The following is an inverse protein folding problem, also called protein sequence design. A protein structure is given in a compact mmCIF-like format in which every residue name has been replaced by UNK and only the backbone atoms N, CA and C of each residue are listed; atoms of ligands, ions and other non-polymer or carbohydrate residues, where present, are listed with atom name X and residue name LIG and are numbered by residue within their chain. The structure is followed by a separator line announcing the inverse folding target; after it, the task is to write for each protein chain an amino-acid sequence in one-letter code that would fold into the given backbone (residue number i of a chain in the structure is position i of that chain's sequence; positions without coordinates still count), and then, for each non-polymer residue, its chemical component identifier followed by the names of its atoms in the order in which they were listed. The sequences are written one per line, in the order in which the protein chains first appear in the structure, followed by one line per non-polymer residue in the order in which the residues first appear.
data_IF_455939402409
#
_entry.id   IF_455939402409
#
_cell.length_a   1.000
_cell.length_b   1.000
_cell.length_c   1.000
_cell.angle_alpha   90.00
_cell.angle_beta   90.00
_cell.angle_gamma   90.00
#
_symmetry.space_group_name_H-M   'P 1'
#
loop_
_entity.id
_entity.type
_entity.pdbx_description
1 polymer ?
#
# COMPACT_ATOMS: atom_id res chain seq x y z
N UNK A 1 -5.44 18.79 -6.54
CA UNK A 1 -6.18 17.38 -6.48
C UNK A 1 -5.63 15.97 -6.46
N UNK A 2 -5.98 15.32 -5.14
CA UNK A 2 -4.69 14.21 -4.66
C UNK A 2 -5.08 12.63 -5.93
N UNK A 3 -4.50 12.78 -6.53
CA UNK A 3 -4.61 11.39 -7.46
C UNK A 3 -4.57 10.58 -6.81
N UNK A 4 -5.80 9.28 -6.76
CA UNK A 4 -6.03 8.23 -6.22
C UNK A 4 -6.19 7.16 -7.47
N UNK A 5 -5.41 6.23 -7.04
CA UNK A 5 -4.05 5.02 -7.53
C UNK A 5 -5.23 3.86 -7.23
N UNK A 6 -6.17 3.40 -8.46
CA UNK A 6 -7.30 2.46 -7.95
C UNK A 6 -6.35 1.36 -8.62
N UNK A 7 -6.59 -0.18 -7.49
CA UNK A 7 -6.01 -1.37 -7.68
C UNK A 7 -7.32 -2.11 -8.24
N UNK A 8 -6.77 -3.43 -8.90
CA UNK A 8 -8.22 -4.48 -9.45
C UNK A 8 -8.37 -5.56 -8.52
N UNK A 9 -8.61 -6.28 -7.80
CA UNK A 9 -8.82 -7.17 -7.25
C UNK A 9 -8.37 -8.55 -8.12
N UNK A 10 -7.55 -8.96 -7.06
CA UNK A 10 -7.32 -10.74 -7.80
C UNK A 10 -8.72 -11.72 -6.76
N UNK A 11 -9.30 -12.11 -7.70
CA UNK A 11 -9.96 -13.01 -7.54
C UNK A 11 -9.61 -14.46 -6.68
N UNK A 12 -8.62 -14.73 -6.60
CA UNK A 12 -7.90 -15.83 -6.13
C UNK A 12 -7.02 -15.33 -4.71
N UNK A 13 -7.25 -14.91 -4.26
CA UNK A 13 -6.60 -14.11 -3.48
C UNK A 13 -7.35 -12.64 -2.31
N UNK A 14 -8.14 -12.81 -1.40
CA UNK A 14 -8.74 -11.81 -0.70
C UNK A 14 -8.02 -10.17 -0.50
N UNK A 15 -8.15 -9.49 -1.09
CA UNK A 15 -7.31 -8.07 -0.90
C UNK A 15 -7.73 -7.81 0.72
N UNK A 16 -6.63 -7.31 1.26
CA UNK A 16 -6.84 -6.37 2.96
C UNK A 16 -7.94 -5.40 2.80
N UNK A 17 -9.26 -6.09 3.89
CA UNK A 17 -10.35 -5.27 4.16
C UNK A 17 -10.66 -4.46 5.22
N UNK A 18 -9.33 -3.40 5.24
CA UNK A 18 -8.65 -2.75 6.48
C UNK A 18 -7.82 -1.66 5.98
N UNK A 19 -8.57 -0.48 6.49
CA UNK A 19 -7.72 0.69 6.34
C UNK A 19 -6.24 1.01 6.86
N UNK A 20 -5.43 1.21 5.63
CA UNK A 20 -4.08 0.70 6.10
C UNK A 20 -3.32 2.51 5.85
N UNK A 21 -2.51 2.90 7.11
CA UNK A 21 -1.84 3.74 6.33
C UNK A 21 -0.06 3.46 6.45
N UNK A 22 0.10 3.78 5.36
CA UNK A 22 1.89 2.99 5.46
C UNK A 22 2.89 4.47 4.34
N UNK A 23 3.74 4.25 4.87
CA UNK A 23 5.09 4.53 4.18
C UNK A 23 6.17 4.22 3.36
N UNK A 24 6.55 4.32 2.21
CA UNK A 24 7.57 3.74 1.29
C UNK A 24 9.20 4.48 2.03
N UNK A 25 9.79 3.50 2.55
CA UNK A 25 11.41 3.92 2.91
C UNK A 25 11.54 4.70 4.09
N UNK A 26 10.54 5.05 5.17
CA UNK A 26 10.97 5.57 6.09
C UNK A 26 10.73 7.24 6.19
N UNK A 27 11.46 7.65 5.14
CA UNK A 27 11.45 9.44 4.67
C UNK A 27 10.11 9.64 3.82
N UNK A 28 10.15 8.82 3.17
CA UNK A 28 8.92 9.27 2.01
C UNK A 28 7.50 9.72 2.26
N UNK A 29 6.43 10.08 1.25
CA UNK A 29 5.40 10.62 1.44
C UNK A 29 4.59 9.96 2.31
N UNK A 30 3.52 9.78 3.19
CA UNK A 30 2.24 8.91 3.52
C UNK A 30 1.35 8.01 2.68
N UNK A 31 0.82 7.52 2.56
CA UNK A 31 -0.02 6.73 1.52
C UNK A 31 -0.86 6.01 2.41
N UNK A 32 -2.45 6.50 2.20
CA UNK A 32 -3.51 5.56 2.67
C UNK A 32 -4.19 4.75 1.73
N UNK A 33 -4.51 3.46 1.82
CA UNK A 33 -4.93 2.47 1.70
C UNK A 33 -6.11 2.19 1.97
N UNK A 34 -7.46 2.35 0.85
CA UNK A 34 -9.09 2.54 0.84
C UNK A 34 -8.98 0.45 0.64
N UNK A 35 -9.56 -0.28 1.51
CA UNK A 35 -10.30 -1.58 0.74
C UNK A 35 -11.38 -1.03 0.32
N UNK A 36 -11.95 -2.30 -0.96
CA UNK A 36 -12.85 -2.25 -1.48
C UNK A 36 -14.65 -2.03 -0.80
N UNK A 37 -15.07 -0.66 -0.59
CA UNK A 37 -16.26 -0.30 -0.35
C UNK A 37 -17.91 0.31 -1.16
N UNK A 38 -18.78 -0.79 -0.55
CA UNK A 38 -19.92 -0.42 -1.67
C UNK A 38 -19.82 -0.24 -3.24
N UNK A 39 -19.09 -1.32 -3.60
CA UNK A 39 -18.76 -1.76 -4.51
C UNK A 39 -17.83 -0.37 -5.48
N UNK A 40 -16.82 -0.29 -4.93
CA UNK A 40 -16.02 0.61 -5.34
C UNK A 40 -14.59 -0.18 -5.12
N UNK A 41 -13.62 -0.08 -6.49
CA UNK A 41 -12.13 -0.48 -6.53
C UNK A 41 -11.73 -0.28 -5.13
N UNK A 42 -11.07 -1.29 -4.56
CA UNK A 42 -9.68 -0.53 -3.73
C UNK A 42 -8.97 0.58 -4.16
N UNK A 43 -8.54 1.50 -3.37
CA UNK A 43 -7.34 2.52 -4.05
C UNK A 43 -6.65 2.66 -3.02
N UNK A 44 -5.19 3.56 -3.45
CA UNK A 44 -4.16 4.12 -2.26
C UNK A 44 -4.13 5.64 -2.94
N UNK A 45 -3.94 6.47 -1.87
CA UNK A 45 -4.20 8.01 -2.01
C UNK A 45 -2.72 8.50 -1.31
N UNK A 46 -2.08 9.44 -1.98
CA UNK A 46 -0.74 9.84 -1.46
C UNK A 46 -1.06 11.03 -0.79
N UNK A 47 -0.56 11.21 0.46
CA UNK A 47 -0.86 13.06 1.32
C UNK A 47 0.06 13.27 2.14
N UNK A 48 0.68 14.37 2.47
CA UNK A 48 1.80 15.29 2.30
C UNK A 48 2.19 14.69 3.94
N UNK A 49 1.46 14.18 5.08
CA UNK A 49 2.02 14.01 6.05
C UNK A 49 1.30 13.15 6.69
N UNK A 50 2.18 12.35 7.82
CA UNK A 50 0.42 11.33 9.22
C UNK A 50 0.09 12.21 9.40
N UNK A 51 -0.03 13.11 10.06
CA UNK A 51 -1.65 13.82 10.26
C UNK A 51 -2.61 13.78 9.22
N UNK A 52 -2.60 14.20 8.14
CA UNK A 52 -3.49 14.32 6.85
C UNK A 52 -3.72 12.67 6.51
N UNK A 53 -2.72 11.77 6.81
CA UNK A 53 -3.33 10.04 6.59
C UNK A 53 -4.11 10.08 7.68
N UNK A 54 -3.46 10.03 9.18
CA UNK A 54 -4.96 9.63 9.86
C UNK A 54 -5.95 10.37 9.92
N UNK A 55 -6.10 11.27 9.65
CA UNK A 55 -7.05 12.24 9.41
C UNK A 55 -8.04 11.29 8.28
N UNK A 56 -7.59 11.12 7.34
CA UNK A 56 -8.07 10.36 5.74
C UNK A 56 -8.53 8.97 6.42
N UNK A 57 -8.06 8.06 6.79
CA UNK A 57 -8.27 6.97 7.11
C UNK A 57 -9.11 6.30 8.52
N UNK A 58 -8.75 7.75 9.44
CA UNK A 58 -10.10 7.81 10.06
C UNK A 58 -11.55 7.73 10.19
N UNK A 59 -11.61 8.85 8.74
CA UNK A 59 -12.90 9.05 8.12
C UNK A 59 -13.25 7.56 7.30
N UNK A 60 -12.38 7.38 6.27
CA UNK A 60 -12.76 6.03 5.92
C UNK A 60 -12.74 4.75 6.84
N UNK A 61 -12.22 4.62 7.99
CA UNK A 61 -12.49 3.80 8.72
C UNK A 61 -13.98 3.80 9.41
N UNK A 62 -14.27 5.00 9.66
CA UNK A 62 -15.50 5.64 10.20
C UNK A 62 -16.82 4.98 9.50
N UNK A 63 -16.30 5.33 8.28
CA UNK A 63 -17.40 5.36 7.03
C UNK A 63 -17.53 3.62 6.66
N UNK A 64 -16.50 2.90 6.90
CA UNK A 64 -16.78 1.37 7.32
C UNK A 64 -17.04 0.33 8.22
N UNK A 65 -17.30 1.15 9.04
CA UNK A 65 -17.55 0.73 10.54
C UNK A 65 -16.24 -0.57 11.30
N UNK A 66 -15.24 0.39 10.68
CA UNK A 66 -13.96 -0.48 11.57
C UNK A 66 -13.42 0.19 12.50
N UNK A 67 -12.99 -0.75 13.49
CA UNK A 67 -12.98 -0.24 14.22
C UNK A 67 -11.36 0.58 15.11
N UNK A 68 -10.28 -0.10 13.97
CA UNK A 68 -9.16 0.73 14.21
C UNK A 68 -8.54 1.00 12.53
N UNK A 69 -7.85 1.73 12.68
CA UNK A 69 -7.23 2.01 11.51
C UNK A 69 -5.47 0.88 11.39
N UNK A 70 -5.09 0.15 10.43
CA UNK A 70 -3.67 -0.57 10.85
C UNK A 70 -2.65 0.81 9.85
N UNK A 71 -1.51 0.83 10.88
CA UNK A 71 -0.88 1.68 10.79
C UNK A 71 0.94 0.91 10.46
N UNK A 72 1.58 1.07 8.99
CA UNK A 72 3.06 0.55 9.25
C UNK A 72 3.75 1.16 9.09
N UNK A 73 4.95 1.20 9.09
CA UNK A 73 6.26 2.33 8.57
C UNK A 73 6.95 1.31 7.91
N UNK A 74 7.03 0.13 7.75
CA UNK A 74 7.26 -1.05 7.07
C UNK A 74 7.10 -0.81 5.24
N UNK A 75 7.86 -0.87 4.58
CA UNK A 75 8.05 -1.17 3.19
C UNK A 75 7.31 -2.54 2.89
N UNK A 76 6.90 -3.54 3.78
CA UNK A 76 6.52 -4.86 3.58
C UNK A 76 5.30 -4.41 3.21
N UNK A 77 5.07 -5.08 1.80
CA UNK A 77 3.82 -5.45 1.07
C UNK A 77 2.94 -6.37 0.69
N UNK A 78 2.63 -7.04 2.22
CA UNK A 78 2.02 -8.19 2.34
C UNK A 78 0.54 -7.98 2.23
N UNK A 79 0.41 -6.48 2.94
CA UNK A 79 -1.15 -5.92 2.68
C UNK A 79 -1.46 -6.15 1.03
N UNK A 80 -0.11 -6.07 0.30
CA UNK A 80 -0.46 -5.93 -1.76
C UNK A 80 -1.18 -7.14 -2.18
N UNK A 81 -1.01 -8.29 -1.11
CA UNK A 81 -1.51 -9.78 -1.77
C UNK A 81 -3.30 -9.53 -2.41
N UNK A 82 -3.35 -9.81 -3.40
CA UNK A 82 -4.88 -9.96 -4.22
C UNK A 82 -4.69 -8.33 -4.80
N UNK A 83 -4.34 -7.56 -4.80
CA UNK A 83 -4.32 -6.11 -5.52
C UNK A 83 -3.74 -6.45 -6.60
N UNK A 84 -4.06 -6.04 -7.98
CA UNK A 84 -3.96 -5.73 -9.52
C UNK A 84 -3.71 -4.51 -9.70
N UNK A 85 -2.29 -4.31 -10.04
CA UNK A 85 -2.08 -2.81 -10.44
C UNK A 85 -2.78 -1.98 -11.90
N UNK A 86 -4.14 -1.39 -11.91
CA UNK A 86 -4.28 -1.35 -13.04
C UNK A 86 -3.75 -0.31 -14.08
N UNK A 87 -3.04 -1.19 -15.03
CA UNK A 87 -2.55 -0.71 -16.27
C UNK A 87 -1.14 -1.13 -16.22
N UNK A 88 -0.83 -2.39 -15.75
CA UNK A 88 -0.21 -3.23 -16.06
C UNK A 88 2.01 -2.48 -15.91
N UNK A 89 2.29 -1.37 -14.91
CA UNK A 89 3.25 -1.30 -14.93
C UNK A 89 3.59 -2.07 -13.06
N UNK A 90 4.41 -3.00 -13.62
CA UNK A 90 5.16 -4.09 -12.27
C UNK A 90 6.36 -3.19 -12.39
N UNK A 91 7.13 -2.01 -13.17
CA UNK A 91 7.97 -1.65 -13.48
C UNK A 91 8.53 -1.65 -12.37
N UNK A 92 7.86 -0.64 -10.77
CA UNK A 92 8.45 -0.31 -10.30
C UNK A 92 8.03 -0.82 -8.98
N UNK A 93 8.02 -2.18 -8.86
CA UNK A 93 8.05 -2.85 -7.66
C UNK A 93 9.10 -3.33 -7.54
N UNK A 94 10.05 -3.89 -9.32
CA UNK A 94 10.75 -4.95 -8.57
C UNK A 94 12.67 -4.35 -8.52
N UNK A 95 12.31 -3.05 -7.49
CA UNK A 95 13.71 -2.74 -7.23
C UNK A 95 14.32 -2.90 -5.76
N UNK A 96 13.82 -3.70 -5.14
CA UNK A 96 14.16 -3.17 -3.93
C UNK A 96 14.52 -4.39 -2.90
N UNK A 97 14.25 -5.67 -4.43
CA UNK A 97 14.68 -7.13 -3.50
C UNK A 97 15.69 -7.74 -4.34
N UNK A 98 16.88 -7.06 -4.26
CA UNK A 98 18.31 -7.69 -4.22
C UNK A 98 18.84 -7.91 -2.70
N UNK A 99 19.21 -8.56 -1.88
CA UNK A 99 19.96 -9.10 -1.00
C UNK A 99 21.40 -9.45 -1.39
N UNK A 100 21.45 -9.95 -2.73
CA UNK A 100 22.84 -10.65 -3.44
C UNK A 100 23.77 -10.09 -3.78
N UNK A 101 24.23 -9.06 -3.57
CA UNK A 101 25.40 -8.31 -3.34
C UNK A 101 25.90 -8.56 -2.09
N UNK A 102 26.06 -9.44 -1.35
CA UNK A 102 26.91 -9.53 -0.44
C UNK A 102 27.28 -11.00 0.24
N UNK A 103 28.62 -11.01 -0.82
CA UNK A 103 28.99 -12.62 -0.62
C UNK A 103 28.93 -13.78 -1.19
N UNK A 104 29.62 -14.00 -2.66
CA UNK A 104 31.09 -15.00 -2.65
C UNK A 104 31.57 -14.86 -4.28
N UNK A 105 33.04 -14.72 -4.43
CA UNK A 105 33.41 -15.22 -5.19
C UNK A 105 35.10 -14.94 -5.06
N UNK A 106 35.48 -14.99 -4.10
CA UNK A 106 37.06 -15.75 -4.04
C UNK A 106 37.69 -16.07 -5.74
N UNK A 107 38.71 -16.36 -6.01
CA UNK A 107 39.42 -16.69 -7.13
C UNK A 107 39.47 -15.99 -8.26
N UNK A 108 40.50 -14.86 -8.79
CA UNK A 108 41.87 -15.51 -9.17
C UNK A 108 43.23 -14.18 -8.73
#
# INVERSE_FOLDING_TARGET
MAKRLRHSIDPSKPPLLRVLIFQRGGNGPYWVYCPPMRGELPWTQKVPSEEAAIRLASDLAATNQQAAVLITKDSAEWWMEGLLPEGGQADEYEAVTRPEDLNASNDD
#
